data_IF_437990623966
#
_entry.id   IF_437990623966
#
_cell.length_a   1.000
_cell.length_b   1.000
_cell.length_c   1.000
_cell.angle_alpha   90.00
_cell.angle_beta   90.00
_cell.angle_gamma   90.00
#
_symmetry.space_group_name_H-M   'P 1'
#
loop_
_entity.id
_entity.type
_entity.pdbx_description
1 polymer ?
#
# COMPACT_ATOMS: atom_id res chain seq x y z
N UNK A 1 -5.92 10.78 -15.94
CA UNK A 1 -6.13 10.91 -14.65
C UNK A 1 -7.40 11.02 -14.35
N UNK A 2 -8.19 10.24 -14.05
CA UNK A 2 -9.76 10.06 -13.60
C UNK A 2 -9.57 10.35 -12.44
N UNK A 3 -9.07 11.76 -12.20
CA UNK A 3 -9.34 12.58 -10.86
C UNK A 3 -10.01 13.39 -11.07
N UNK A 4 -10.91 12.82 -9.72
CA UNK A 4 -12.38 13.66 -9.32
C UNK A 4 -11.90 15.15 -9.37
N UNK A 5 -13.33 16.36 -9.91
CA UNK A 5 -12.96 17.96 -9.77
C UNK A 5 -12.00 18.04 -8.17
N UNK A 6 -12.53 17.50 -7.22
CA UNK A 6 -12.13 17.98 -5.70
C UNK A 6 -10.10 17.25 -5.25
N UNK A 7 -10.22 16.13 -6.15
CA UNK A 7 -8.64 15.61 -5.89
C UNK A 7 -7.92 16.42 -7.29
N UNK A 8 -8.23 17.10 -8.58
CA UNK A 8 -7.28 18.11 -9.24
C UNK A 8 -7.45 19.17 -8.52
N UNK A 9 -8.33 19.82 -7.52
CA UNK A 9 -8.32 20.86 -6.83
C UNK A 9 -6.94 20.85 -6.04
N UNK A 10 -6.85 19.75 -4.98
CA UNK A 10 -6.14 19.35 -4.01
C UNK A 10 -4.78 18.95 -4.42
N UNK A 11 -4.53 18.60 -5.74
CA UNK A 11 -3.25 18.47 -6.49
C UNK A 11 -2.43 19.37 -7.54
N UNK A 12 -3.03 20.37 -7.91
CA UNK A 12 -3.09 21.70 -8.79
C UNK A 12 -2.86 22.79 -8.03
N UNK A 13 -3.38 23.05 -6.88
CA UNK A 13 -4.36 24.67 -6.43
C UNK A 13 -3.62 24.07 -4.62
N UNK A 14 -4.53 23.56 -4.26
CA UNK A 14 -4.65 23.40 -2.51
C UNK A 14 -2.87 23.28 -2.27
N UNK A 15 -2.49 22.09 -2.56
CA UNK A 15 -1.16 21.81 -1.95
C UNK A 15 -0.18 22.41 -2.56
N UNK A 16 0.42 22.60 -3.34
CA UNK A 16 1.44 23.75 -4.18
C UNK A 16 1.23 25.05 -3.53
N UNK A 17 -0.02 25.76 -2.96
CA UNK A 17 -0.10 26.98 -2.23
C UNK A 17 0.30 26.53 -0.53
N UNK A 18 -0.60 25.53 -0.05
CA UNK A 18 0.17 24.91 1.10
C UNK A 18 2.12 25.10 1.04
N UNK A 19 2.27 24.24 0.37
CA UNK A 19 3.80 24.72 0.26
C UNK A 19 4.71 25.33 -0.03
N UNK A 20 4.25 26.11 -0.85
CA UNK A 20 4.93 27.76 -0.79
C UNK A 20 4.74 28.59 0.83
N UNK A 21 3.72 28.08 1.47
CA UNK A 21 3.68 29.02 2.45
C UNK A 21 4.85 27.83 3.83
N UNK A 22 5.19 26.77 3.28
CA UNK A 22 6.24 25.44 4.44
C UNK A 22 6.93 25.00 3.76
N UNK A 23 8.00 24.96 4.05
CA UNK A 23 9.18 24.81 3.59
C UNK A 23 9.14 23.05 3.87
N UNK A 24 8.70 22.61 4.92
CA UNK A 24 8.62 20.98 4.86
C UNK A 24 7.76 20.50 3.89
N UNK A 25 6.80 21.03 3.55
CA UNK A 25 5.55 20.20 2.40
C UNK A 25 6.12 20.85 1.37
N UNK A 26 7.18 21.92 1.05
CA UNK A 26 7.85 22.25 -0.30
C UNK A 26 9.00 20.73 -0.33
N UNK A 27 9.33 20.74 0.35
CA UNK A 27 10.41 19.32 0.25
C UNK A 27 9.65 17.90 0.11
N UNK A 28 9.11 17.70 0.21
CA UNK A 28 7.72 16.65 0.14
C UNK A 28 7.24 16.64 -1.43
N UNK A 29 6.87 18.10 -1.98
CA UNK A 29 6.74 18.14 -3.13
C UNK A 29 7.36 17.99 -4.10
N UNK A 30 8.67 18.77 -3.74
CA UNK A 30 10.17 18.02 -5.00
C UNK A 30 10.62 16.47 -4.54
N UNK A 31 10.21 16.35 -3.58
CA UNK A 31 10.85 14.49 -3.64
C UNK A 31 10.16 13.72 -4.44
N UNK A 32 8.28 14.25 -4.22
CA UNK A 32 7.46 13.47 -5.33
C UNK A 32 7.59 13.88 -6.83
N UNK A 33 7.69 15.59 -7.23
CA UNK A 33 8.12 15.97 -8.14
C UNK A 33 9.24 15.14 -8.81
N UNK A 34 10.56 14.92 -8.69
CA UNK A 34 11.61 14.28 -9.10
C UNK A 34 11.60 12.83 -9.68
N UNK A 35 10.31 12.40 -8.23
CA UNK A 35 10.30 10.60 -8.87
C UNK A 35 9.04 10.80 -10.37
N UNK A 36 8.21 11.60 -10.33
CA UNK A 36 7.19 11.78 -11.34
C UNK A 36 8.26 12.03 -12.70
N UNK A 37 9.34 12.50 -12.29
CA UNK A 37 9.93 12.81 -13.76
C UNK A 37 10.25 12.09 -14.27
N UNK A 38 11.35 10.72 -13.01
CA UNK A 38 11.82 9.27 -13.28
C UNK A 38 10.73 8.82 -14.26
N UNK A 39 9.44 8.78 -13.66
CA UNK A 39 8.68 7.51 -14.41
C UNK A 39 8.09 8.28 -15.70
N UNK A 40 8.39 9.79 -15.69
CA UNK A 40 8.26 10.22 -17.56
C UNK A 40 9.59 9.86 -18.13
N UNK A 41 10.37 9.68 -17.80
CA UNK A 41 12.12 9.16 -18.36
C UNK A 41 11.83 7.71 -18.62
N UNK A 42 10.97 6.85 -17.48
CA UNK A 42 11.16 5.30 -17.82
C UNK A 42 9.71 4.83 -19.19
N UNK A 43 8.88 5.92 -18.89
CA UNK A 43 7.69 5.86 -19.97
C UNK A 43 8.22 6.08 -21.54
N UNK A 44 9.46 6.14 -21.55
CA UNK A 44 9.99 6.56 -22.98
C UNK A 44 9.58 5.66 -23.93
N UNK A 45 9.21 5.31 -25.09
CA UNK A 45 9.49 4.63 -25.82
C UNK A 45 10.82 4.01 -26.19
N UNK A 46 11.84 4.73 -25.73
CA UNK A 46 13.21 4.15 -26.39
C UNK A 46 14.00 4.76 -24.92
N UNK A 47 14.58 3.92 -23.99
CA UNK A 47 15.38 4.22 -23.12
C UNK A 47 16.86 3.89 -23.58
N UNK A 48 17.44 5.56 -23.24
CA UNK A 48 19.06 5.46 -23.12
C UNK A 48 19.79 5.08 -21.87
N UNK A 49 21.31 4.78 -22.14
CA UNK A 49 21.99 4.51 -20.49
C UNK A 49 21.91 6.03 -20.20
N UNK A 50 22.12 7.19 -20.47
CA UNK A 50 21.62 8.38 -20.18
C UNK A 50 20.30 8.79 -19.56
N UNK A 51 19.44 8.10 -19.83
CA UNK A 51 18.08 7.96 -19.11
C UNK A 51 17.97 7.59 -17.66
N UNK A 52 19.37 6.56 -18.45
CA UNK A 52 19.06 5.53 -16.41
C UNK A 52 20.44 6.11 -15.57
N UNK A 53 21.36 7.16 -16.12
CA UNK A 53 22.18 8.12 -15.29
C UNK A 53 20.89 9.11 -15.26
N UNK A 54 20.30 9.43 -15.56
CA UNK A 54 19.54 10.43 -15.16
C UNK A 54 18.69 10.23 -14.25
N UNK A 55 17.87 9.06 -14.03
CA UNK A 55 16.78 8.55 -12.83
C UNK A 55 17.64 8.37 -12.51
N UNK A 56 18.56 7.85 -12.13
CA UNK A 56 19.80 7.54 -11.20
C UNK A 56 19.61 8.88 -10.24
N UNK A 57 20.08 10.14 -10.43
CA UNK A 57 20.47 11.59 -10.38
C UNK A 57 18.71 12.16 -9.77
N UNK A 58 18.03 11.84 -10.30
CA UNK A 58 16.46 12.29 -9.93
C UNK A 58 16.39 11.72 -8.49
N UNK A 59 16.23 10.20 -8.72
CA UNK A 59 16.01 9.44 -7.08
C UNK A 59 17.01 9.66 -6.40
N UNK A 60 18.10 9.83 -6.53
CA UNK A 60 19.11 10.31 -5.37
C UNK A 60 18.36 11.97 -5.00
N UNK A 61 18.01 12.87 -5.71
CA UNK A 61 17.69 14.17 -5.55
C UNK A 61 15.95 13.70 -4.74
N UNK A 62 15.30 12.98 -5.13
CA UNK A 62 13.57 12.91 -4.02
C UNK A 62 14.34 12.05 -2.87
N UNK A 63 15.12 10.99 -2.82
CA UNK A 63 16.02 10.88 -1.63
C UNK A 63 16.23 11.56 -0.59
N UNK A 64 16.90 12.01 -1.02
CA UNK A 64 17.50 13.55 -0.12
C UNK A 64 16.29 14.27 0.26
N UNK A 65 15.83 15.32 -0.32
CA UNK A 65 14.16 15.78 -0.18
C UNK A 65 13.35 15.48 1.01
N UNK A 66 13.14 13.27 0.43
CA UNK A 66 12.39 12.55 1.61
C UNK A 66 12.90 12.99 2.68
N UNK A 67 14.43 12.29 2.87
CA UNK A 67 14.72 12.57 4.18
C UNK A 67 15.18 14.04 4.88
N UNK A 68 14.87 14.78 4.18
CA UNK A 68 15.41 16.53 4.69
C UNK A 68 13.79 16.64 5.31
N UNK A 69 12.80 16.38 4.87
CA UNK A 69 11.31 16.40 5.12
C UNK A 69 11.09 15.70 6.31
N UNK A 70 11.69 14.48 6.35
CA UNK A 70 11.18 13.75 7.61
C UNK A 70 11.84 14.27 8.79
N UNK A 71 13.27 14.48 9.07
CA UNK A 71 13.91 14.72 9.63
C UNK A 71 13.38 16.12 10.18
N UNK A 72 12.46 17.15 9.42
CA UNK A 72 11.90 18.66 9.90
C UNK A 72 10.22 17.78 10.45
N UNK A 73 9.91 16.83 10.07
CA UNK A 73 8.56 16.47 10.69
C UNK A 73 9.16 16.14 12.01
N UNK A 74 10.03 15.44 12.49
CA UNK A 74 10.40 14.77 13.13
C UNK A 74 11.02 16.15 14.66
N UNK A 75 11.45 16.75 13.66
CA UNK A 75 11.54 18.37 14.91
C UNK A 75 10.67 18.78 15.60
N UNK A 76 9.78 19.08 14.33
CA UNK A 76 8.34 19.61 14.90
C UNK A 76 7.21 19.05 14.92
N UNK A 77 7.32 17.75 15.35
CA UNK A 77 5.61 16.81 16.04
C UNK A 77 5.42 17.85 16.87
N UNK A 78 5.67 18.11 17.42
CA UNK A 78 5.29 18.91 19.19
C UNK A 78 4.53 20.43 18.77
N UNK A 79 4.82 20.98 17.66
CA UNK A 79 4.54 22.73 17.08
C UNK A 79 2.83 21.95 17.06
N UNK A 80 2.03 23.05 17.89
CA UNK A 80 0.66 22.80 17.87
C UNK A 80 0.00 23.81 16.40
N UNK A 81 -0.98 22.94 15.60
CA UNK A 81 -1.65 23.97 14.68
C UNK A 81 -1.38 23.82 13.27
N UNK A 82 -0.75 22.83 12.68
CA UNK A 82 0.24 22.73 11.52
C UNK A 82 -0.52 21.60 10.65
N UNK A 83 -1.43 20.99 11.26
CA UNK A 83 -2.16 20.04 10.61
C UNK A 83 -2.38 19.47 9.07
N UNK A 84 -2.85 21.07 8.32
CA UNK A 84 -2.96 20.93 6.61
C UNK A 84 -1.54 20.49 6.28
N UNK A 85 -0.63 20.72 6.78
CA UNK A 85 1.18 20.73 6.20
C UNK A 85 0.55 19.31 6.66
N UNK A 86 0.96 18.83 7.93
CA UNK A 86 1.33 17.17 8.20
C UNK A 86 0.61 16.57 7.02
N UNK A 87 -0.94 16.37 7.31
CA UNK A 87 -1.61 15.48 6.73
C UNK A 87 -1.58 16.21 5.03
N UNK A 88 -1.39 17.23 3.98
CA UNK A 88 -0.44 17.00 2.70
C UNK A 88 1.00 16.33 2.75
N UNK A 89 1.50 16.87 4.00
CA UNK A 89 3.12 15.89 3.84
C UNK A 89 2.76 14.80 3.42
N UNK A 90 1.84 13.73 4.48
CA UNK A 90 1.75 12.52 4.64
C UNK A 90 0.96 12.11 3.46
N UNK A 91 0.19 12.61 2.64
CA UNK A 91 -0.30 12.70 1.66
C UNK A 91 1.02 12.54 0.31
N UNK A 92 1.60 13.50 0.44
CA UNK A 92 2.73 13.68 -0.46
C UNK A 92 3.58 12.84 -0.57
N UNK A 93 3.97 12.25 0.72
CA UNK A 93 5.17 10.72 1.13
C UNK A 93 4.06 9.15 0.67
N UNK A 94 2.99 9.45 0.85
CA UNK A 94 2.47 8.63 0.42
C UNK A 94 2.22 8.30 -1.15
N UNK A 95 2.17 8.72 -2.02
CA UNK A 95 2.45 9.01 -3.45
C UNK A 95 4.20 8.66 -3.78
N UNK A 96 4.65 9.28 -3.36
CA UNK A 96 6.52 9.49 -3.37
C UNK A 96 6.64 7.76 -3.07
N UNK A 97 6.02 6.99 -1.99
CA UNK A 97 6.87 6.37 -1.84
C UNK A 97 6.13 4.98 -2.64
N UNK A 98 4.76 5.05 -3.32
CA UNK A 98 4.25 3.87 -4.25
C UNK A 98 5.85 4.57 -5.84
N UNK A 99 5.37 5.79 -6.26
CA UNK A 99 6.41 5.77 -6.92
C UNK A 99 7.57 5.42 -6.90
N UNK A 100 8.25 5.93 -6.07
CA UNK A 100 10.18 5.57 -5.74
C UNK A 100 9.92 4.09 -5.81
N UNK A 101 9.12 3.88 -5.28
CA UNK A 101 9.48 2.26 -5.24
C UNK A 101 9.20 1.41 -6.57
N UNK A 102 8.50 1.49 -7.74
CA UNK A 102 8.40 1.82 -8.72
C UNK A 102 9.58 1.95 -9.79
N UNK A 103 9.75 3.08 -9.62
CA UNK A 103 11.60 3.76 -10.27
C UNK A 103 12.37 2.65 -9.52
N UNK A 104 12.69 1.96 -8.23
CA UNK A 104 13.76 1.23 -7.93
C UNK A 104 13.54 -0.09 -9.16
N UNK A 105 12.05 -1.18 -8.61
CA UNK A 105 11.84 -1.99 -9.37
C UNK A 105 12.66 -1.54 -11.15
N UNK A 106 12.25 -0.83 -11.52
CA UNK A 106 12.56 -0.84 -12.90
C UNK A 106 14.36 -1.06 -12.98
N UNK A 107 15.06 0.09 -12.09
CA UNK A 107 16.49 0.27 -12.02
C UNK A 107 17.18 -1.52 -11.50
N UNK A 108 15.97 -2.36 -10.89
CA UNK A 108 16.84 -2.98 -10.40
C UNK A 108 16.83 -4.52 -11.44
N UNK A 109 15.34 -4.47 -12.39
CA UNK A 109 15.27 -5.43 -13.13
C UNK A 109 16.26 -4.68 -14.81
N UNK A 110 16.65 -3.74 -15.08
CA UNK A 110 17.47 -3.02 -15.86
C UNK A 110 19.02 -3.06 -15.58
N UNK A 111 19.41 -3.65 -14.59
CA UNK A 111 21.08 -2.98 -14.16
C UNK A 111 21.39 -4.49 -14.67
N UNK A 112 22.34 -4.07 -15.30
CA UNK A 112 23.77 -4.97 -15.82
C UNK A 112 24.00 -5.57 -14.79
N UNK A 113 24.81 -6.49 -14.80
CA UNK A 113 25.61 -7.39 -13.93
C UNK A 113 27.19 -6.87 -13.57
N UNK A 114 27.56 -5.53 -14.11
CA UNK A 114 28.20 -4.84 -13.84
C UNK A 114 28.22 -3.03 -13.12
N UNK A 115 26.86 -3.56 -12.69
CA UNK A 115 26.26 -2.16 -11.98
C UNK A 115 26.70 -2.08 -10.51
N UNK A 116 28.20 -1.61 -10.47
CA UNK A 116 28.27 -1.38 -8.84
C UNK A 116 27.37 -0.74 -7.97
N UNK A 117 26.42 0.10 -8.97
CA UNK A 117 25.26 0.85 -8.15
C UNK A 117 23.81 -0.23 -7.62
N UNK A 118 23.94 -1.76 -8.11
CA UNK A 118 22.96 -2.78 -7.97
C UNK A 118 22.05 -2.45 -6.47
N UNK A 119 23.59 -2.16 -5.28
CA UNK A 119 23.28 -2.58 -4.29
C UNK A 119 22.65 -1.36 -3.74
N UNK A 120 22.60 -0.14 -4.31
CA UNK A 120 22.26 1.36 -3.50
C UNK A 120 20.90 1.88 -3.64
N UNK A 121 19.88 1.20 -4.68
CA UNK A 121 18.52 1.12 -5.35
C UNK A 121 18.14 0.07 -4.80
N UNK A 122 18.28 -0.85 -4.31
CA UNK A 122 17.33 -2.50 -4.48
C UNK A 122 15.80 -2.03 -3.77
N UNK A 123 14.86 -1.86 -4.31
CA UNK A 123 14.15 -1.83 -3.62
C UNK A 123 13.35 -2.44 -2.27
N UNK A 124 13.73 -1.92 -1.13
CA UNK A 124 13.85 -1.85 0.25
C UNK A 124 12.37 -2.64 0.29
N UNK A 125 12.35 -4.06 0.98
CA UNK A 125 10.93 -4.13 1.01
C UNK A 125 10.28 -3.73 2.09
N UNK A 126 9.40 -3.36 1.36
CA UNK A 126 7.53 -2.70 2.57
C UNK A 126 8.53 -1.48 2.96
N UNK A 127 8.82 -0.41 2.51
CA UNK A 127 9.30 0.78 2.93
C UNK A 127 8.09 1.78 2.35
N UNK A 128 7.90 1.24 1.29
CA UNK A 128 6.72 2.15 0.78
C UNK A 128 5.39 1.59 0.93
N UNK A 129 4.92 0.06 1.96
CA UNK A 129 3.86 0.15 2.71
C UNK A 129 3.39 1.37 3.84
N UNK A 130 4.60 1.21 4.32
CA UNK A 130 4.52 2.30 5.69
C UNK A 130 4.30 4.17 5.06
N UNK A 131 5.23 3.92 3.83
CA UNK A 131 5.12 5.43 3.61
C UNK A 131 3.35 5.51 3.10
N UNK A 132 2.78 4.42 2.14
CA UNK A 132 1.72 4.78 1.93
C UNK A 132 0.38 4.15 3.23
N UNK A 133 0.76 3.93 3.62
CA UNK A 133 -0.15 4.12 5.35
C UNK A 133 0.09 5.42 6.09
N UNK A 134 1.21 6.11 6.53
CA UNK A 134 1.49 7.55 6.89
C UNK A 134 0.05 7.98 6.88
N UNK A 135 -0.31 8.30 5.77
CA UNK A 135 -1.84 9.27 5.86
C UNK A 135 -2.55 8.75 6.43
N UNK A 136 -2.81 7.86 6.58
CA UNK A 136 -4.26 7.05 7.02
C UNK A 136 -3.56 7.01 9.09
N UNK A 137 -2.53 6.81 9.12
CA UNK A 137 -1.61 6.64 10.17
C UNK A 137 -2.01 8.76 11.08
N UNK A 138 -1.60 9.95 10.31
CA UNK A 138 -2.01 10.81 10.57
C UNK A 138 -3.71 11.33 10.17
N UNK A 139 -4.01 10.67 9.80
CA UNK A 139 -5.88 11.37 9.45
C UNK A 139 -5.95 10.76 11.27
N UNK A 140 -6.10 9.55 11.01
CA UNK A 140 -6.82 8.74 12.41
C UNK A 140 -6.05 9.37 13.47
N UNK A 141 -4.76 9.95 13.50
CA UNK A 141 -4.20 10.55 15.15
C UNK A 141 -5.06 11.65 15.11
N UNK A 142 -5.12 12.68 13.95
CA UNK A 142 -6.34 13.76 14.35
C UNK A 142 -7.45 13.50 14.79
N UNK A 143 -8.19 12.12 14.78
CA UNK A 143 -9.56 12.30 15.07
C UNK A 143 -9.56 11.79 16.14
N UNK A 144 -8.73 10.82 17.10
CA UNK A 144 -8.09 10.39 17.76
C UNK A 144 -7.74 10.98 19.17
N UNK A 145 -7.17 12.14 18.89
CA UNK A 145 -6.52 12.75 20.29
C UNK A 145 -7.66 13.50 21.29
N UNK A 146 -8.84 13.20 20.92
CA UNK A 146 -9.90 13.50 21.98
C UNK A 146 -9.55 12.80 23.30
N UNK A 147 -8.78 11.83 23.42
CA UNK A 147 -8.23 10.90 24.73
C UNK A 147 -7.77 11.95 25.81
N UNK A 148 -6.45 12.32 25.22
CA UNK A 148 -5.78 13.31 26.22
C UNK A 148 -6.42 14.13 26.61
N UNK A 149 -7.33 14.95 26.16
CA UNK A 149 -7.98 16.43 26.58
C UNK A 149 -9.29 16.31 27.82
N UNK A 150 -9.52 15.34 28.19
CA UNK A 150 -10.90 15.18 29.07
C UNK A 150 -10.50 14.86 30.60
N UNK A 151 -9.66 15.23 30.58
CA UNK A 151 -8.57 15.81 31.75
C UNK A 151 -8.48 17.05 32.69
N UNK A 152 -9.75 17.66 32.28
CA UNK A 152 -9.65 19.08 33.10
C UNK A 152 -10.91 19.79 32.72
N UNK A 153 -11.82 19.19 33.54
CA UNK A 153 -12.88 19.72 34.25
C UNK A 153 -14.32 20.14 32.86
N UNK A 154 -15.41 19.21 34.15
CA UNK A 154 -17.08 19.75 34.01
C UNK A 154 -17.00 20.68 34.24
N UNK A 155 -18.03 20.99 33.22
CA UNK A 155 -19.14 21.94 33.88
C UNK A 155 -20.70 21.67 32.46
N UNK A 156 -21.65 21.22 32.85
CA UNK A 156 -23.03 21.41 31.72
C UNK A 156 -23.88 22.16 31.16
N UNK A 157 -23.91 21.91 30.03
CA UNK A 157 -25.56 21.41 28.83
C UNK A 157 -26.32 23.34 28.64
N UNK A 158 -26.79 23.52 28.17
CA UNK A 158 -27.57 22.59 26.78
C UNK A 158 -27.65 23.11 25.63
N UNK A 159 -28.29 22.19 24.81
CA UNK A 159 -28.67 21.94 23.43
C UNK A 159 -29.30 23.95 22.70
N UNK A 160 -28.79 24.45 21.60
CA UNK A 160 -29.63 25.00 21.24
C UNK A 160 -29.86 25.04 19.26
N UNK A 161 -30.73 24.58 19.03
CA UNK A 161 -30.50 24.68 17.81
C UNK A 161 -30.83 25.98 16.91
N UNK A 162 -30.16 25.86 15.73
CA UNK A 162 -29.99 27.30 14.77
C UNK A 162 -29.80 26.78 13.73
N UNK A 163 -30.95 26.78 12.21
CA UNK A 163 -30.96 26.59 10.81
C UNK A 163 -29.90 26.68 10.03
N UNK A 164 -29.72 25.84 9.17
CA UNK A 164 -28.98 26.24 8.24
C UNK A 164 -28.79 27.42 6.68
N UNK A 165 -27.98 28.09 7.09
CA UNK A 165 -27.47 28.72 6.16
C UNK A 165 -25.62 28.73 5.46
N UNK A 166 -26.10 28.57 4.26
CA UNK A 166 -25.24 28.73 2.80
C UNK A 166 -24.08 27.91 2.65
N UNK A 167 -25.25 26.92 1.68
CA UNK A 167 -23.73 25.97 0.66
C UNK A 167 -23.50 26.83 -0.41
N UNK A 168 -22.49 27.46 -0.28
CA UNK A 168 -21.21 28.00 -0.96
C UNK A 168 -20.78 26.68 -2.28
N UNK A 169 -21.72 26.67 -3.08
CA UNK A 169 -21.35 26.31 -4.66
C UNK A 169 -19.82 26.80 -4.84
N UNK A 170 -19.08 26.51 -4.88
CA UNK A 170 -17.21 26.70 -5.25
C UNK A 170 -17.66 26.19 -6.81
N UNK A 171 -18.24 26.64 -7.94
CA UNK A 171 -17.87 25.59 -9.25
C UNK A 171 -16.85 26.73 -9.60
N UNK A 172 -15.34 26.45 -9.16
CA UNK A 172 -14.69 26.93 -10.19
C UNK A 172 -13.91 26.34 -11.56
N UNK A 173 -14.10 26.72 -12.07
CA UNK A 173 -13.58 26.35 -13.74
C UNK A 173 -12.33 26.71 -14.06
N UNK A 174 -11.32 25.76 -13.49
CA UNK A 174 -9.80 26.26 -13.70
C UNK A 174 -9.31 25.52 -15.44
N UNK A 175 -9.50 26.13 -16.65
CA UNK A 175 -8.83 25.83 -17.52
C UNK A 175 -7.43 25.81 -18.04
N UNK A 176 -6.86 24.68 -17.16
CA UNK A 176 -5.40 24.10 -17.72
C UNK A 176 -5.42 23.55 -18.54
N UNK A 177 -4.66 24.21 -19.75
CA UNK A 177 -4.66 22.70 -20.61
C UNK A 177 -3.23 22.45 -20.34
N UNK A 178 -3.31 20.70 -19.86
CA UNK A 178 -2.67 20.16 -19.67
C UNK A 178 -2.54 19.24 -21.21
N UNK A 179 -1.22 19.29 -21.65
CA UNK A 179 -0.80 18.28 -22.76
C UNK A 179 -1.52 16.51 -22.88
N UNK A 180 -2.54 16.30 -23.40
CA UNK A 180 -3.09 15.30 -23.54
C UNK A 180 -2.49 14.07 -23.80
N UNK A 181 -1.81 13.33 -22.69
CA UNK A 181 -1.10 11.99 -22.84
C UNK A 181 -1.44 11.26 -21.91
N UNK A 182 -2.63 11.48 -20.77
CA UNK A 182 -3.36 10.68 -19.88
C UNK A 182 -4.42 10.03 -20.15
N UNK A 183 -3.67 8.69 -20.72
CA UNK A 183 -4.85 7.84 -21.62
C UNK A 183 -5.95 7.70 -20.48
N UNK A 184 -7.02 7.59 -20.56
CA UNK A 184 -8.36 7.20 -20.00
C UNK A 184 -8.37 5.87 -19.13
N UNK A 185 -7.95 6.09 -17.47
CA UNK A 185 -7.55 4.83 -17.02
C UNK A 185 -8.53 4.09 -17.10
N UNK A 186 -8.66 2.95 -17.88
CA UNK A 186 -9.23 1.88 -18.49
C UNK A 186 -9.35 1.09 -16.74
N UNK A 187 -10.73 0.36 -16.61
CA UNK A 187 -10.56 -0.24 -15.39
C UNK A 187 -9.77 -1.30 -15.12
N UNK A 188 -9.99 -2.06 -14.22
CA UNK A 188 -8.89 -3.54 -14.09
C UNK A 188 -9.50 -4.71 -15.22
N UNK A 189 -10.90 -4.48 -15.50
CA UNK A 189 -11.50 -5.47 -16.50
C UNK A 189 -10.40 -5.27 -17.88
N UNK A 190 -9.82 -4.52 -17.62
CA UNK A 190 -9.12 -3.68 -19.42
C UNK A 190 -7.85 -4.67 -19.31
N UNK A 191 -7.60 -5.24 -17.91
CA UNK A 191 -6.32 -5.88 -17.55
C UNK A 191 -6.62 -7.77 -18.48
N UNK A 192 -5.25 -7.72 -18.70
CA UNK A 192 -5.20 -9.01 -19.31
C UNK A 192 -5.20 -10.38 -18.54
N UNK A 193 -5.21 -10.14 -17.08
CA UNK A 193 -5.23 -11.24 -15.67
C UNK A 193 -6.50 -11.07 -15.03
N UNK A 194 -7.37 -10.08 -15.51
CA UNK A 194 -9.02 -9.77 -15.23
C UNK A 194 -9.99 -10.81 -15.29
N UNK A 195 -10.06 -11.79 -16.52
CA UNK A 195 -11.40 -12.47 -16.50
C UNK A 195 -10.49 -14.16 -15.95
N UNK A 196 -9.16 -14.14 -16.11
CA UNK A 196 -8.57 -15.26 -15.02
C UNK A 196 -9.18 -15.15 -13.55
N UNK A 197 -8.35 -14.16 -12.71
CA UNK A 197 -8.78 -13.94 -11.90
C UNK A 197 -10.15 -13.83 -11.36
N UNK A 198 -11.10 -13.27 -12.37
CA UNK A 198 -12.59 -13.26 -11.65
C UNK A 198 -12.99 -14.99 -11.90
N UNK A 199 -12.91 -15.68 -12.55
CA UNK A 199 -12.87 -17.30 -12.11
C UNK A 199 -12.33 -17.79 -11.31
N UNK A 200 -11.46 -17.51 -10.87
CA UNK A 200 -10.50 -18.52 -9.39
C UNK A 200 -10.34 -17.64 -8.47
N UNK A 201 -10.94 -16.18 -8.30
CA UNK A 201 -10.64 -15.63 -6.99
C UNK A 201 -11.47 -16.38 -5.74
N UNK A 202 -12.88 -16.44 -6.33
CA UNK A 202 -13.60 -17.33 -5.20
C UNK A 202 -13.34 -18.56 -4.94
N UNK A 203 -12.58 -19.36 -5.48
CA UNK A 203 -12.23 -20.94 -4.96
C UNK A 203 -10.82 -20.43 -4.49
N UNK A 204 -9.78 -19.80 -4.60
CA UNK A 204 -9.08 -19.23 -4.03
C UNK A 204 -8.96 -18.43 -2.97
N UNK A 205 -9.82 -17.40 -2.62
CA UNK A 205 -10.63 -17.37 -1.05
C UNK A 205 -10.77 -18.19 -0.20
N UNK A 206 -11.35 -19.34 -0.75
CA UNK A 206 -12.52 -20.07 0.21
C UNK A 206 -11.27 -21.25 0.52
N UNK A 207 -10.30 -21.28 -0.28
CA UNK A 207 -8.86 -22.12 0.34
C UNK A 207 -8.23 -21.65 0.96
N UNK A 208 -8.16 -19.73 1.02
CA UNK A 208 -7.21 -19.58 1.64
C UNK A 208 -7.77 -19.31 3.16
N UNK A 209 -9.18 -19.22 3.09
CA UNK A 209 -10.04 -19.12 4.67
C UNK A 209 -10.04 -20.58 4.90
N UNK A 210 -10.11 -21.29 4.64
CA UNK A 210 -10.16 -22.83 5.35
C UNK A 210 -8.72 -23.27 5.66
N UNK A 211 -7.59 -23.27 4.99
CA UNK A 211 -6.19 -22.71 5.64
C UNK A 211 -5.77 -21.77 6.89
N UNK A 212 -6.89 -20.83 6.77
CA UNK A 212 -6.51 -19.80 7.86
C UNK A 212 -7.05 -20.22 9.26
N UNK A 213 -8.49 -20.97 8.66
CA UNK A 213 -8.87 -22.11 9.96
C UNK A 213 -8.00 -23.04 10.49
N UNK A 214 -8.13 -24.07 9.71
CA UNK A 214 -6.77 -24.70 10.12
C UNK A 214 -6.11 -24.55 11.10
N UNK A 215 -4.85 -23.47 10.53
CA UNK A 215 -4.17 -22.47 11.36
C UNK A 215 -4.27 -22.42 12.74
N UNK A 216 -5.76 -21.95 12.72
CA UNK A 216 -6.68 -21.43 13.88
C UNK A 216 -6.62 -22.50 14.89
N UNK A 217 -7.69 -23.53 14.16
CA UNK A 217 -7.26 -25.22 15.13
C UNK A 217 -6.27 -25.97 15.56
N UNK A 218 -4.99 -25.25 14.86
CA UNK A 218 -3.63 -26.15 15.09
C UNK A 218 -3.22 -25.48 16.13
N UNK A 219 -3.31 -23.87 16.40
CA UNK A 219 -3.09 -23.62 17.23
C UNK A 219 -3.83 -23.31 18.70
N UNK A 220 -4.91 -24.37 18.64
CA UNK A 220 -5.90 -24.58 20.04
C UNK A 220 -5.61 -26.05 19.98
N UNK A 221 -5.14 -27.06 19.92
CA UNK A 221 -4.86 -28.15 20.26
C UNK A 221 -3.74 -28.54 21.33
N UNK A 222 -4.01 -29.02 22.57
CA UNK A 222 -3.66 -30.15 23.23
C UNK A 222 -1.81 -29.66 23.98
N UNK A 223 -2.29 -28.54 24.98
CA UNK A 223 -1.23 -28.44 25.87
C UNK A 223 -1.70 -28.09 26.94
N UNK A 224 -2.34 -28.74 28.11
CA UNK A 224 -2.27 -28.85 29.69
C UNK A 224 -0.70 -28.35 29.85
N UNK A 225 0.24 -28.24 29.57
CA UNK A 225 1.28 -27.81 30.19
C UNK A 225 1.95 -26.41 30.90
N UNK A 226 2.10 -25.96 31.68
CA UNK A 226 2.24 -24.49 31.98
C UNK A 226 3.50 -23.16 31.49
N UNK A 227 3.70 -22.27 31.55
CA UNK A 227 4.55 -21.81 30.99
C UNK A 227 5.15 -20.98 30.03
N UNK A 228 4.31 -20.70 28.91
CA UNK A 228 4.65 -19.80 27.75
C UNK A 228 2.82 -18.84 27.69
N UNK A 229 2.82 -17.86 27.40
CA UNK A 229 1.73 -16.89 27.11
C UNK A 229 1.18 -16.85 25.68
N UNK A 230 0.27 -17.94 25.39
CA UNK A 230 -0.50 -18.48 24.20
C UNK A 230 -1.25 -17.24 23.63
N UNK A 231 -1.60 -16.46 24.70
CA UNK A 231 -2.18 -14.86 24.53
C UNK A 231 -1.41 -14.05 23.14
N UNK A 232 -0.19 -14.47 23.26
CA UNK A 232 0.52 -13.59 21.92
C UNK A 232 0.59 -13.94 20.37
N UNK A 233 0.09 -15.17 20.37
CA UNK A 233 -0.03 -15.96 19.06
C UNK A 233 -1.34 -15.49 18.79
N UNK A 234 -2.49 -15.77 19.91
CA UNK A 234 -3.61 -15.65 19.54
C UNK A 234 -4.50 -14.21 18.72
N UNK A 235 -3.99 -13.07 19.01
CA UNK A 235 -3.67 -11.70 18.71
C UNK A 235 -3.05 -11.59 17.48
N UNK A 236 -2.32 -12.27 16.71
CA UNK A 236 -1.68 -11.91 15.68
C UNK A 236 -2.44 -12.72 14.53
N UNK A 237 -3.22 -14.36 15.27
CA UNK A 237 -3.68 -15.08 13.87
C UNK A 237 -5.25 -14.25 13.84
N UNK A 238 -6.03 -13.53 14.71
CA UNK A 238 -7.09 -13.25 15.04
C UNK A 238 -6.81 -11.60 13.63
N UNK A 239 -5.13 -11.04 14.20
CA UNK A 239 -5.03 -9.73 13.38
C UNK A 239 -4.95 -10.59 11.59
N UNK A 240 -4.84 -11.89 11.32
CA UNK A 240 -4.31 -12.34 10.08
C UNK A 240 -6.18 -12.37 9.31
N UNK A 241 -6.69 -12.92 10.68
CA UNK A 241 -8.16 -12.81 10.05
C UNK A 241 -8.96 -11.91 9.78
N UNK A 242 -8.80 -10.80 9.86
CA UNK A 242 -9.44 -9.06 10.12
C UNK A 242 -8.57 -9.23 8.80
N UNK A 243 -7.40 -8.96 8.72
CA UNK A 243 -7.15 -8.41 7.18
C UNK A 243 -7.54 -9.91 5.73
N UNK A 244 -7.86 -11.18 6.26
CA UNK A 244 -8.30 -11.66 5.09
C UNK A 244 -10.01 -11.31 4.58
N UNK A 245 -10.35 -10.78 6.00
CA UNK A 245 -12.26 -10.58 6.09
C UNK A 245 -12.14 -9.08 4.46
N UNK A 246 -10.78 -7.98 5.10
CA UNK A 246 -10.69 -7.10 4.42
C UNK A 246 -10.35 -7.08 3.25
N UNK A 247 -9.37 -7.91 3.11
CA UNK A 247 -8.92 -8.56 1.42
C UNK A 247 -10.50 -9.21 0.68
N UNK A 248 -11.24 -10.03 1.42
CA UNK A 248 -12.25 -10.48 0.40
C UNK A 248 -13.50 -9.77 0.37
N UNK A 249 -13.68 -8.33 1.19
CA UNK A 249 -14.46 -7.13 0.50
C UNK A 249 -13.78 -6.72 -0.74
N UNK A 250 -12.49 -6.22 -0.60
CA UNK A 250 -11.85 -5.88 -1.75
C UNK A 250 -11.74 -6.51 -2.86
N UNK A 251 -12.02 -7.82 -2.70
CA UNK A 251 -12.12 -9.16 -4.31
C UNK A 251 -13.28 -9.02 -4.54
N UNK A 252 -14.67 -8.92 -3.42
CA UNK A 252 -16.03 -8.35 -4.02
C UNK A 252 -16.08 -7.79 -5.10
N UNK A 253 -15.81 -6.14 -4.41
CA UNK A 253 -15.46 -5.13 -5.03
C UNK A 253 -14.89 -5.21 -6.57
N UNK A 254 -13.72 -5.60 -6.48
CA UNK A 254 -12.86 -5.70 -7.33
C UNK A 254 -13.64 -6.35 -8.87
N UNK A 255 -14.54 -7.72 -7.98
CA UNK A 255 -14.92 -8.85 -9.50
C UNK A 255 -17.01 -8.45 -9.01
N UNK A 256 -17.17 -7.92 -9.35
CA UNK A 256 -19.12 -7.67 -8.42
C UNK A 256 -19.59 -9.10 -9.98
N UNK A 257 -20.03 -10.11 -9.65
CA UNK A 257 -20.86 -10.59 -9.83
C UNK A 257 -22.00 -9.79 -11.26
N UNK A 258 -21.62 -10.19 -12.41
CA UNK A 258 -22.53 -9.49 -13.39
C UNK A 258 -23.86 -9.73 -13.87
N UNK A 259 -24.23 -11.30 -12.90
CA UNK A 259 -25.51 -11.74 -13.10
C UNK A 259 -26.07 -11.51 -11.59
N UNK A 260 -25.38 -11.13 -10.25
CA UNK A 260 -26.66 -10.71 -9.56
C UNK A 260 -26.69 -9.64 -8.88
N UNK A 261 -26.46 -8.47 -9.86
CA UNK A 261 -26.79 -7.35 -9.61
C UNK A 261 -28.26 -6.88 -10.40
N UNK A 262 -29.47 -6.57 -9.55
CA UNK A 262 -30.76 -6.50 -10.24
C UNK A 262 -30.36 -5.05 -10.39
N UNK A 263 -31.16 -4.69 -11.73
CA UNK A 263 -30.75 -2.96 -12.01
C UNK A 263 -31.89 -2.20 -11.22
N UNK A 264 -31.99 -1.85 -10.09
CA UNK A 264 -32.33 -1.21 -9.11
C UNK A 264 -31.88 -0.03 -8.97
N UNK A 265 -32.30 1.01 -9.64
CA UNK A 265 -32.17 2.48 -9.74
C UNK A 265 -32.55 2.95 -8.70
N UNK A 266 -31.24 3.36 -7.69
CA UNK A 266 -31.47 3.42 -6.48
C UNK A 266 -30.60 3.11 -5.30
N UNK A 267 -30.08 2.98 -4.39
CA UNK A 267 -28.94 4.32 -3.62
C UNK A 267 -27.65 3.92 -3.55
N UNK A 268 -26.99 4.54 -4.46
CA UNK A 268 -25.89 4.87 -4.20
C UNK A 268 -25.74 6.28 -3.61
N UNK A 269 -25.38 6.23 -2.24
CA UNK A 269 -25.28 7.56 -1.34
C UNK A 269 -24.42 8.28 -2.41
N UNK A 270 -25.00 9.89 -2.83
CA UNK A 270 -24.36 10.34 -3.58
C UNK A 270 -23.12 10.54 -2.58
N UNK A 271 -21.66 10.54 -3.47
CA UNK A 271 -20.08 10.99 -2.54
C UNK A 271 -20.20 12.68 -2.35
N UNK A 272 -21.52 13.39 -2.75
CA UNK A 272 -21.51 14.84 -1.92
C UNK A 272 -22.45 14.62 -0.55
N UNK A 273 -22.11 15.21 0.25
CA UNK A 273 -22.45 15.12 1.32
C UNK A 273 -22.58 14.06 2.34
N UNK A 274 -20.94 13.33 2.60
CA UNK A 274 -20.64 12.86 3.84
C UNK A 274 -19.45 13.92 4.36
N UNK A 275 -20.27 15.20 4.68
CA UNK A 275 -19.85 15.69 6.33
C UNK A 275 -19.54 15.06 7.32
N UNK A 276 -18.35 14.23 7.23
CA UNK A 276 -17.97 13.81 8.53
C UNK A 276 -17.86 14.62 9.55
N UNK A 277 -18.82 15.12 10.43
CA UNK A 277 -18.81 16.63 11.52
C UNK A 277 -17.20 16.17 12.40
N UNK A 278 -16.40 16.88 11.92
CA UNK A 278 -15.29 16.85 12.24
C UNK A 278 -15.32 16.85 13.88
N UNK A 279 -15.28 15.64 14.15
CA UNK A 279 -14.84 15.60 16.27
C UNK A 279 -13.35 15.48 15.96
N UNK A 280 -12.80 16.30 17.48
CA UNK A 280 -11.18 16.48 17.87
C UNK A 280 -10.23 17.22 16.97
N UNK A 281 -9.58 17.02 16.85
CA UNK A 281 -8.30 18.27 15.88
C UNK A 281 -8.36 17.85 14.59
N UNK A 282 -9.07 17.72 14.04
CA UNK A 282 -9.87 17.13 12.56
C UNK A 282 -10.32 18.52 12.34
N UNK A 283 -11.19 18.96 13.17
CA UNK A 283 -12.14 20.41 12.55
C UNK A 283 -11.15 21.55 12.89
N UNK A 284 -10.31 21.75 13.21
CA UNK A 284 -9.04 22.81 12.81
C UNK A 284 -8.19 22.10 11.32
N UNK A 285 -8.85 21.34 10.96
CA UNK A 285 -8.09 20.98 9.49
C UNK A 285 -8.99 21.70 8.36
N UNK A 286 -8.19 22.04 7.93
CA UNK A 286 -9.11 22.36 6.14
C UNK A 286 -10.05 21.62 5.84
N UNK A 287 -11.28 21.89 5.56
CA UNK A 287 -12.62 21.10 4.84
C UNK A 287 -11.83 20.48 3.46
N UNK A 288 -10.76 20.79 2.63
CA UNK A 288 -10.55 20.45 1.74
C UNK A 288 -10.06 19.24 1.74
N UNK A 289 -8.93 19.76 2.50
CA UNK A 289 -7.85 18.37 2.50
C UNK A 289 -8.56 17.43 3.36
N UNK A 290 -9.01 17.46 4.37
CA UNK A 290 -9.89 16.82 5.20
C UNK A 290 -10.53 15.76 4.44
N UNK A 291 -11.42 16.12 3.19
CA UNK A 291 -12.20 15.26 1.96
C UNK A 291 -10.92 14.68 0.92
N UNK A 292 -10.05 15.48 1.07
CA UNK A 292 -8.60 14.90 -0.25
C UNK A 292 -8.41 13.84 0.76
N UNK A 293 -8.08 13.33 2.02
CA UNK A 293 -7.18 12.63 2.65
C UNK A 293 -7.92 11.61 2.93
N UNK A 294 -9.11 11.71 3.48
CA UNK A 294 -10.45 10.46 3.56
C UNK A 294 -10.55 9.60 2.46
N UNK A 295 -10.57 10.48 0.80
CA UNK A 295 -11.25 9.64 -0.12
C UNK A 295 -9.43 9.10 -0.46
N UNK A 296 -8.21 9.60 -0.48
CA UNK A 296 -6.78 8.73 -0.65
C UNK A 296 -6.85 7.37 0.26
N UNK A 297 -7.18 7.51 1.82
CA UNK A 297 -7.12 6.44 2.61
C UNK A 297 -8.00 5.86 2.07
N UNK A 298 -9.09 5.75 1.49
CA UNK A 298 -10.36 5.10 1.46
C UNK A 298 -11.40 4.43 2.55
N UNK A 299 -11.27 6.25 3.44
CA UNK A 299 -12.45 6.18 4.83
C UNK A 299 -13.31 6.62 3.96
N UNK A 300 -13.69 7.36 2.78
CA UNK A 300 -14.36 7.49 2.07
C UNK A 300 -14.43 6.63 0.77
N UNK A 301 -16.13 6.12 0.37
CA UNK A 301 -15.59 4.58 -0.73
C UNK A 301 -15.58 5.67 -1.83
N UNK A 302 -14.70 4.82 -2.81
CA UNK A 302 -14.09 5.48 -4.20
C UNK A 302 -14.57 4.18 -4.96
N UNK A 303 -15.43 4.65 -6.38
CA UNK A 303 -15.16 4.04 -7.48
C UNK A 303 -14.31 3.81 -8.23
N UNK A 304 -12.60 4.12 -7.84
CA UNK A 304 -11.68 4.37 -8.40
C UNK A 304 -10.66 2.48 -8.36
N UNK A 305 -10.58 1.92 -8.87
CA UNK A 305 -9.75 0.25 -8.82
C UNK A 305 -8.50 0.59 -7.74
N UNK A 306 -7.57 1.52 -8.13
CA UNK A 306 -6.47 1.87 -7.12
C UNK A 306 -6.19 2.26 -6.27
N UNK A 307 -7.84 3.10 -5.83
CA UNK A 307 -7.96 3.34 -4.25
C UNK A 307 -8.67 1.98 -3.41
N UNK A 308 -9.78 1.35 -3.76
CA UNK A 308 -10.12 0.03 -3.61
C UNK A 308 -9.51 -1.37 -3.00
N UNK A 309 -8.37 -1.20 -4.28
CA UNK A 309 -7.81 -2.23 -4.15
C UNK A 309 -6.56 -2.06 -3.00
N UNK A 310 -6.11 -0.41 -2.77
CA UNK A 310 -4.99 -0.76 -2.33
C UNK A 310 -5.40 0.05 -0.62
N UNK A 311 -6.48 0.40 -0.74
CA UNK A 311 -7.61 0.15 0.34
C UNK A 311 -7.03 -0.81 1.83
N UNK A 312 -6.35 -1.99 0.97
CA UNK A 312 -6.38 -2.92 1.98
C UNK A 312 -4.64 -2.34 2.84
N UNK A 313 -3.43 -2.17 2.23
CA UNK A 313 -2.44 -1.30 3.23
C UNK A 313 -3.01 -0.11 4.44
N UNK A 314 -4.26 0.40 3.35
CA UNK A 314 -4.50 1.55 4.75
C UNK A 314 -5.12 0.91 5.83
N UNK A 315 -6.37 -0.04 5.81
CA UNK A 315 -7.24 -0.53 6.33
C UNK A 315 -6.82 -1.96 7.34
N UNK A 316 -5.30 -2.51 6.93
CA UNK A 316 -5.17 -4.18 7.57
C UNK A 316 -4.58 -3.34 8.80
N UNK A 317 -4.74 -4.22 9.82
CA UNK A 317 -4.22 -4.33 11.02
C UNK A 317 -2.53 -3.97 11.26
N UNK A 318 -2.28 -3.01 12.06
CA UNK A 318 -0.76 -3.09 12.27
C UNK A 318 0.02 -4.51 12.46
N UNK A 319 -0.72 -5.26 13.80
CA UNK A 319 -0.33 -6.30 14.19
C UNK A 319 0.13 -7.44 12.92
N UNK A 320 -0.98 -7.41 11.62
CA UNK A 320 -0.56 -8.08 10.98
C UNK A 320 0.52 -7.47 9.77
N UNK A 321 0.49 -6.02 9.66
CA UNK A 321 1.90 -5.57 9.00
C UNK A 321 2.90 -5.87 9.48
N UNK A 322 2.83 -6.06 10.78
CA UNK A 322 4.09 -6.27 11.62
C UNK A 322 4.82 -7.74 10.43
N UNK A 323 3.58 -8.37 11.20
CA UNK A 323 4.01 -10.26 10.59
C UNK A 323 4.10 -9.68 8.86
N UNK A 324 4.20 -8.98 8.33
CA UNK A 324 4.53 -8.89 6.73
C UNK A 324 5.94 -8.81 6.46
N UNK A 325 6.14 -7.45 7.49
CA UNK A 325 7.27 -6.81 7.57
C UNK A 325 8.76 -7.44 8.23
N UNK A 326 8.06 -8.02 9.28
CA UNK A 326 9.14 -9.27 9.28
C UNK A 326 9.63 -10.41 8.51
N UNK A 327 8.84 -10.71 7.98
CA UNK A 327 8.81 -11.67 7.20
C UNK A 327 9.92 -11.68 5.39
N UNK A 328 9.10 -10.01 5.37
CA UNK A 328 9.38 -9.16 4.24
C UNK A 328 11.45 -8.78 4.45
N UNK A 329 11.39 -8.59 6.09
CA UNK A 329 12.99 -8.69 6.29
C UNK A 329 13.67 -9.62 6.88
N UNK A 330 13.71 -10.32 6.32
CA UNK A 330 14.02 -11.92 6.36
C UNK A 330 14.99 -11.86 5.08
N UNK A 331 14.19 -11.76 4.09
CA UNK A 331 14.56 -12.00 2.62
C UNK A 331 15.91 -10.78 2.21
N UNK A 332 15.80 -9.85 2.55
CA UNK A 332 16.84 -9.06 2.87
C UNK A 332 18.34 -9.16 2.96
N UNK A 333 18.29 -10.29 4.25
CA UNK A 333 19.31 -10.43 4.89
C UNK A 333 19.89 -11.90 4.43
N UNK A 334 19.15 -12.27 3.43
CA UNK A 334 20.28 -13.59 2.53
C UNK A 334 20.56 -13.40 1.22
N UNK A 335 21.05 -11.90 0.84
CA UNK A 335 21.21 -11.59 -0.18
C UNK A 335 22.54 -10.70 0.32
N UNK A 336 23.73 -11.97 -0.80
CA UNK A 336 25.16 -11.73 -0.13
C UNK A 336 25.29 -10.08 -1.17
N UNK A 337 25.43 -9.25 0.37
CA UNK A 337 26.07 -7.99 0.08
C UNK A 337 25.96 -6.41 0.95
N UNK A 338 24.70 -6.83 1.72
CA UNK A 338 23.85 -5.77 2.48
C UNK A 338 24.93 -5.41 4.02
N UNK A 339 26.04 -4.97 4.25
CA UNK A 339 26.58 -4.51 5.64
C UNK A 339 25.70 -3.10 5.90
N UNK A 340 24.76 -3.03 6.76
CA UNK A 340 24.09 -1.68 6.73
C UNK A 340 22.72 -1.60 7.43
N UNK A 341 23.18 -2.13 9.32
CA UNK A 341 22.03 -1.18 9.89
C UNK A 341 20.66 -1.40 10.26
N UNK A 342 20.10 -1.73 11.22
CA UNK A 342 19.39 -1.83 12.51
C UNK A 342 18.56 -3.24 12.07
N UNK A 343 18.57 -4.05 13.31
CA UNK A 343 18.34 -5.58 13.65
C UNK A 343 16.38 -5.41 13.68
N UNK A 344 15.89 -6.41 13.05
CA UNK A 344 14.68 -6.73 14.29
C UNK A 344 14.93 -7.78 14.63
N UNK A 345 14.19 -7.79 15.89
CA UNK A 345 14.15 -8.72 17.02
C UNK A 345 14.19 -10.17 16.45
N UNK A 346 14.33 -10.99 15.43
CA UNK A 346 14.44 -12.21 14.87
C UNK A 346 15.62 -12.18 14.95
N UNK A 347 16.32 -12.72 15.74
CA UNK A 347 17.36 -13.16 15.51
C UNK A 347 17.85 -14.28 14.36
N UNK A 348 18.59 -14.13 13.49
CA UNK A 348 18.43 -14.08 12.14
C UNK A 348 19.04 -16.28 12.26
N UNK A 349 19.61 -16.68 13.36
CA UNK A 349 19.88 -17.76 13.18
C UNK A 349 19.09 -18.56 13.62
N UNK A 350 17.87 -18.74 14.42
CA UNK A 350 17.02 -19.62 15.15
C UNK A 350 15.71 -19.65 15.54
N UNK A 351 14.85 -19.07 14.65
CA UNK A 351 13.39 -18.75 14.93
C UNK A 351 12.93 -18.68 13.86
N UNK A 352 12.20 -20.25 13.70
CA UNK A 352 11.16 -20.86 12.77
C UNK A 352 9.68 -19.61 12.55
N UNK A 353 9.44 -19.24 11.66
CA UNK A 353 8.40 -18.42 11.37
C UNK A 353 7.24 -18.83 11.84
N UNK A 354 6.19 -18.26 12.69
CA UNK A 354 5.22 -18.99 12.99
C UNK A 354 4.09 -19.30 11.98
N UNK A 355 3.20 -19.83 12.38
CA UNK A 355 2.10 -20.68 11.43
C UNK A 355 1.19 -18.74 11.02
N UNK A 356 1.04 -17.71 12.22
CA UNK A 356 0.67 -16.49 11.65
C UNK A 356 1.46 -16.08 10.72
N UNK A 357 2.87 -16.26 10.54
CA UNK A 357 3.85 -15.57 9.62
C UNK A 357 3.14 -16.19 8.22
N UNK A 358 3.20 -17.27 8.28
CA UNK A 358 2.58 -18.16 7.12
C UNK A 358 1.64 -17.87 6.36
N UNK A 359 0.57 -17.11 7.61
CA UNK A 359 -1.01 -17.01 7.09
C UNK A 359 -0.84 -15.61 6.40
N UNK A 360 0.14 -14.90 6.99
CA UNK A 360 0.15 -13.53 6.90
C UNK A 360 0.74 -12.87 5.49
N UNK A 361 1.48 -14.21 5.50
CA UNK A 361 2.65 -13.55 3.80
C UNK A 361 1.75 -14.66 2.78
N UNK A 362 0.53 -15.54 3.17
CA UNK A 362 0.00 -16.11 2.23
C UNK A 362 -1.79 -14.85 1.86
N UNK A 363 -1.92 -14.43 2.60
CA UNK A 363 -2.85 -13.39 2.51
C UNK A 363 -2.23 -12.41 1.67
N UNK A 364 -1.15 -11.97 2.07
CA UNK A 364 -0.26 -10.49 0.90
C UNK A 364 -0.09 -10.69 -0.25
N UNK A 365 0.71 -12.37 -0.53
CA UNK A 365 0.50 -12.68 -1.45
C UNK A 365 -0.84 -12.68 -2.59
N UNK A 366 -1.98 -12.94 -1.93
CA UNK A 366 -3.15 -13.13 -2.73
C UNK A 366 -3.55 -11.97 -3.32
N UNK A 367 -3.41 -10.46 -1.82
CA UNK A 367 -3.92 -9.06 -2.38
C UNK A 367 -2.79 -8.78 -3.54
N UNK A 368 -1.33 -8.94 -3.54
CA UNK A 368 -0.36 -8.44 -4.61
C UNK A 368 -1.14 -9.14 -5.49
N UNK A 369 -1.42 -10.36 -6.03
CA UNK A 369 -2.31 -10.51 -7.42
C UNK A 369 -3.31 -9.61 -8.03
N UNK A 370 -3.91 -9.18 -6.73
CA UNK A 370 -4.77 -8.20 -7.35
C UNK A 370 -4.10 -6.64 -7.49
N UNK A 371 -2.86 -6.40 -7.12
CA UNK A 371 -2.29 -5.43 -6.90
C UNK A 371 -1.50 -5.60 -8.72
N UNK A 372 -1.60 -6.65 -9.03
CA UNK A 372 -0.97 -6.70 -10.54
C UNK A 372 -1.71 -6.20 -11.55
N UNK A 373 -3.09 -6.26 -10.96
CA UNK A 373 -4.32 -5.41 -11.72
C UNK A 373 -4.46 -3.68 -12.47
N UNK A 374 -3.43 -3.34 -11.28
CA UNK A 374 -3.07 -1.66 -11.23
C UNK A 374 -1.33 -1.85 -11.73
N UNK A 375 -1.11 -2.57 -12.72
CA UNK A 375 0.33 -2.26 -12.92
C UNK A 375 0.47 -1.07 -14.68
N UNK A 376 -0.68 -1.26 -15.31
CA UNK A 376 -0.83 0.40 -15.93
C UNK A 376 -1.09 1.47 -15.45
N UNK A 377 -0.90 1.20 -13.61
CA UNK A 377 -0.74 2.50 -13.21
C UNK A 377 0.65 3.39 -12.89
N UNK A 378 0.80 4.24 -13.78
CA UNK A 378 2.28 4.55 -13.61
C UNK A 378 3.05 4.74 -12.02
N UNK A 379 2.55 4.95 -11.01
CA UNK A 379 3.02 5.07 -9.51
C UNK A 379 2.68 3.51 -8.92
N UNK A 380 2.14 2.98 -9.21
CA UNK A 380 1.71 1.14 -8.75
C UNK A 380 2.95 0.16 -9.53
N UNK A 381 2.58 0.55 -11.23
CA UNK A 381 3.54 -0.65 -12.07
C UNK A 381 4.37 -1.48 -11.48
N UNK A 382 4.28 -2.67 -11.15
CA UNK A 382 5.26 -3.73 -10.83
C UNK A 382 5.73 -3.96 -9.76
N UNK A 383 4.88 -2.99 -8.71
CA UNK A 383 4.79 -3.74 -6.78
C UNK A 383 4.42 -5.05 -7.04
N UNK A 384 3.35 -5.26 -7.80
CA UNK A 384 2.59 -6.36 -7.38
C UNK A 384 3.21 -7.27 -8.18
N UNK A 385 3.58 -7.41 -8.95
CA UNK A 385 5.14 -8.54 -9.71
C UNK A 385 5.94 -8.94 -8.66
N UNK A 386 6.69 -7.90 -8.35
CA UNK A 386 8.29 -7.94 -7.96
C UNK A 386 8.41 -8.63 -6.46
N UNK A 387 7.34 -7.72 -5.36
CA UNK A 387 7.28 -8.30 -3.85
C UNK A 387 6.89 -9.81 -4.10
N UNK A 388 5.42 -10.36 -5.25
CA UNK A 388 5.45 -11.74 -5.13
C UNK A 388 6.57 -12.60 -6.01
N UNK A 389 7.28 -12.41 -6.70
CA UNK A 389 8.70 -12.65 -7.06
C UNK A 389 9.41 -12.96 -5.84
N UNK A 390 9.80 -11.79 -5.17
CA UNK A 390 10.35 -12.27 -4.11
C UNK A 390 10.08 -13.22 -2.88
N UNK A 391 8.85 -12.94 -3.02
CA UNK A 391 7.97 -14.02 -1.89
C UNK A 391 8.31 -15.65 -2.30
N UNK A 392 8.26 -15.59 -3.49
CA UNK A 392 8.56 -16.63 -4.35
C UNK A 392 9.97 -17.58 -3.83
N UNK A 393 10.68 -16.72 -4.44
CA UNK A 393 12.12 -17.38 -4.13
C UNK A 393 12.52 -17.54 -2.68
N UNK A 394 11.83 -16.82 -1.98
CA UNK A 394 12.53 -16.92 -0.24
C UNK A 394 11.33 -18.48 -0.09
N UNK A 395 10.26 -18.96 -0.95
CA UNK A 395 9.60 -19.86 -0.40
C UNK A 395 10.74 -21.17 -1.10
N UNK A 396 11.37 -21.26 -1.92
CA UNK A 396 11.95 -22.12 -2.78
C UNK A 396 13.42 -22.38 -2.00
N UNK A 397 14.16 -21.40 -1.12
CA UNK A 397 15.32 -21.14 -0.68
C UNK A 397 15.15 -22.00 0.93
N UNK A 398 14.23 -21.71 1.73
CA UNK A 398 13.95 -22.04 2.89
C UNK A 398 12.68 -23.66 2.75
N UNK A 399 12.67 -24.50 3.67
CA UNK A 399 12.38 -25.37 3.39
C UNK A 399 11.13 -25.67 4.14
N UNK A 400 10.07 -24.70 3.89
CA UNK A 400 8.70 -24.18 4.07
C UNK A 400 7.62 -24.95 3.72
N UNK A 401 7.78 -26.66 2.92
CA UNK A 401 6.88 -27.47 2.74
C UNK A 401 6.61 -29.02 3.07
N UNK A 402 7.97 -29.04 4.35
CA UNK A 402 7.91 -30.21 5.23
C UNK A 402 6.88 -30.44 5.97
N UNK A 403 5.68 -30.10 5.33
CA UNK A 403 4.77 -31.03 6.20
C UNK A 403 2.90 -30.89 5.65
N UNK A 404 3.05 -31.05 4.27
CA UNK A 404 2.57 -32.00 3.31
C UNK A 404 2.72 -32.94 2.12
N UNK A 405 3.00 -34.48 2.98
CA UNK A 405 3.52 -35.39 2.79
C UNK A 405 3.50 -36.03 1.22
N UNK A 406 4.13 -35.73 0.43
CA UNK A 406 4.79 -37.04 -0.88
C UNK A 406 3.26 -36.09 -1.63
N UNK A 407 3.69 -35.85 -2.78
CA UNK A 407 4.49 -36.51 -4.22
C UNK A 407 5.01 -35.46 -5.39
N UNK A 408 5.53 -35.73 -6.14
CA UNK A 408 5.79 -35.33 -7.77
C UNK A 408 6.94 -34.00 -8.08
N UNK A 409 8.07 -35.41 -7.66
CA UNK A 409 9.15 -34.57 -8.84
C UNK A 409 9.68 -33.75 -8.89
N UNK A 410 11.16 -33.28 -8.82
CA UNK A 410 12.44 -32.81 -9.34
C UNK A 410 12.18 -32.67 -10.67
N UNK A 411 12.09 -31.07 -10.94
CA UNK A 411 12.43 -30.26 -12.54
C UNK A 411 12.68 -29.19 -13.24
N UNK A 412 13.38 -28.34 -12.74
CA UNK A 412 13.32 -27.29 -13.52
C UNK A 412 14.49 -25.92 -13.50
N UNK A 413 15.47 -26.40 -13.82
CA UNK A 413 16.29 -25.42 -14.91
C UNK A 413 16.34 -25.01 -16.10
N UNK A 414 15.98 -24.43 -16.57
CA UNK A 414 15.87 -24.42 -18.10
C UNK A 414 17.25 -24.03 -18.51
N UNK A 415 17.52 -25.26 -19.75
CA UNK A 415 18.96 -25.11 -20.02
C UNK A 415 19.98 -24.50 -20.62
N UNK A 416 19.46 -23.05 -20.54
CA UNK A 416 20.30 -22.11 -21.47
C UNK A 416 20.70 -20.78 -20.41
N UNK A 417 20.49 -21.13 -19.16
CA UNK A 417 21.07 -19.97 -17.99
C UNK A 417 20.36 -18.55 -18.36
N UNK A 418 19.36 -18.49 -18.88
CA UNK A 418 18.60 -17.33 -18.72
C UNK A 418 17.86 -16.34 -17.06
N UNK A 419 18.34 -15.76 -17.17
CA UNK A 419 17.79 -15.14 -15.26
C UNK A 419 16.20 -15.13 -15.42
N UNK A 420 14.98 -15.57 -14.79
CA UNK A 420 13.71 -15.83 -14.19
C UNK A 420 13.74 -14.56 -14.12
N UNK A 421 12.78 -14.40 -14.84
CA UNK A 421 12.46 -12.61 -14.49
C UNK A 421 11.50 -12.95 -13.80
N UNK A 422 10.82 -11.69 -12.72
CA UNK A 422 10.21 -11.40 -11.49
C UNK A 422 9.10 -11.70 -11.78
N UNK A 423 8.76 -11.45 -12.84
CA UNK A 423 7.35 -11.48 -13.80
C UNK A 423 6.77 -13.30 -14.03
N UNK A 424 7.90 -13.21 -14.67
CA UNK A 424 7.58 -14.92 -14.77
C UNK A 424 7.54 -15.86 -13.38
N UNK A 425 8.49 -15.70 -12.18
CA UNK A 425 7.93 -16.26 -10.64
C UNK A 425 6.76 -16.19 -10.38
N UNK A 426 6.03 -14.68 -10.91
CA UNK A 426 4.80 -13.99 -10.55
C UNK A 426 3.91 -14.90 -10.94
N UNK A 427 3.72 -15.44 -12.05
CA UNK A 427 2.91 -16.14 -13.52
C UNK A 427 3.05 -17.50 -12.31
N UNK A 428 4.31 -18.24 -12.02
CA UNK A 428 4.24 -19.42 -11.40
C UNK A 428 3.33 -19.63 -10.26
N UNK A 429 3.39 -18.80 -9.65
CA UNK A 429 2.64 -18.60 -8.33
C UNK A 429 1.27 -18.34 -8.73
N UNK A 430 0.83 -17.77 -9.89
CA UNK A 430 -0.79 -17.59 -10.28
C UNK A 430 -0.96 -19.17 -10.63
N UNK A 431 -0.52 -20.03 -11.84
CA UNK A 431 -0.24 -21.14 -11.81
C UNK A 431 -0.90 -22.05 -10.86
N UNK A 432 0.32 -22.49 -9.49
CA UNK A 432 0.38 -23.19 -8.44
C UNK A 432 -0.66 -23.38 -7.49
N UNK A 433 -0.90 -21.45 -7.48
CA UNK A 433 -2.06 -21.34 -6.09
C UNK A 433 -3.28 -20.86 -6.39
N UNK A 434 -3.28 -19.88 -7.69
CA UNK A 434 -4.65 -19.75 -8.04
C UNK A 434 -5.63 -20.57 -9.04
N UNK A 435 -4.60 -21.16 -9.64
CA UNK A 435 -4.98 -22.10 -11.02
C UNK A 435 -4.55 -23.85 -10.60
N UNK A 436 -3.98 -23.95 -9.50
CA UNK A 436 -3.93 -25.36 -9.59
C UNK A 436 -5.82 -26.11 -8.38
N UNK A 437 -6.47 -26.07 -8.96
CA UNK A 437 -8.13 -27.09 -9.04
C UNK A 437 -8.15 -28.56 -8.40
#
# INVERSE_FOLDING_TARGET
MTVDDEDQYALQVGIPNLAFQNKLLMKSVLAFSAVCKCCDVINQPSISHEDREKVLVLLSIADQYHMESLREVQAKLSETDQYDHILANAAMMGMYGSSSHCVRIWLAETASDNDLERGRFIPKSCQWISLFRAVRVAYTGLLNDRFKTEDVVQLASPISFIDPVASCDFQMHCECTVSSRCEQQKGPQDHALYPILAATVGSALRRLRKRAQEIAKNGMGDYEDQDTPAIHNDSYVQACFAALDLFENIAIETFPDINLVPNTPGLSPLASEVDVNPVGQASKVSPWIRRYTARITSMISSKLPRRFIMAFVHKAPTKYLNLVEDMMGLMQIGAPGSHGVTACPLNPMNSEPSLAHQLAVDIFAHWLVLVMLLDKVWWIGGIGAWELGQLISLKRDTRWLDNSKNTESRIGYDLKGKKITTRRKAMDYLLRRFFAS
#
